data_IF_000244869936
#
_entry.id   IF_000244869936
#
_cell.length_a   1.000
_cell.length_b   1.000
_cell.length_c   1.000
_cell.angle_alpha   90.00
_cell.angle_beta   90.00
_cell.angle_gamma   90.00
#
_symmetry.space_group_name_H-M   'P 1'
#
loop_
_entity.id
_entity.type
_entity.pdbx_description
1 polymer ?
#
# COMPACT_ATOMS: atom_id res chain seq x y z
N UNK A 1 6.88 -16.38 9.81
CA UNK A 1 8.33 -15.29 9.53
C UNK A 1 7.82 -13.93 10.38
N UNK A 2 7.83 -13.79 11.44
CA UNK A 2 6.98 -12.39 11.86
C UNK A 2 7.75 -11.43 11.51
N UNK A 3 7.52 -10.55 11.02
CA UNK A 3 8.13 -8.98 10.21
C UNK A 3 8.86 -8.27 11.54
N UNK A 4 10.14 -7.74 11.09
CA UNK A 4 11.05 -7.64 11.89
C UNK A 4 10.56 -6.34 12.92
N UNK A 5 9.40 -5.73 12.19
CA UNK A 5 8.78 -4.39 13.45
C UNK A 5 7.40 -5.18 14.02
N UNK A 6 7.35 -6.36 13.76
CA UNK A 6 6.21 -6.91 14.61
C UNK A 6 6.53 -7.26 15.54
N UNK A 7 7.88 -7.15 16.19
CA UNK A 7 8.36 -7.70 17.70
C UNK A 7 8.32 -6.99 18.40
N UNK A 8 7.96 -7.61 19.92
CA UNK A 8 7.53 -6.66 20.59
C UNK A 8 7.69 -6.81 21.70
N UNK A 9 8.63 -6.29 22.67
CA UNK A 9 9.23 -6.94 24.12
C UNK A 9 7.95 -6.32 24.59
N UNK A 10 7.98 -7.44 26.07
CA UNK A 10 7.05 -7.64 26.99
C UNK A 10 6.43 -6.69 27.11
N UNK A 11 4.66 -6.59 26.53
CA UNK A 11 3.90 -5.65 27.08
C UNK A 11 2.90 -6.25 26.87
N UNK A 12 1.63 -6.01 28.84
CA UNK A 12 0.57 -7.05 29.01
C UNK A 12 -0.68 -6.67 28.28
N UNK A 13 -0.40 -5.19 27.18
CA UNK A 13 -1.61 -5.07 26.09
C UNK A 13 -1.71 -6.08 24.75
N UNK A 14 -0.11 -6.99 24.78
CA UNK A 14 -0.25 -7.46 23.52
C UNK A 14 -1.04 -9.08 23.77
N UNK A 15 -1.36 -9.20 25.10
CA UNK A 15 -2.12 -10.77 24.84
C UNK A 15 -3.44 -10.74 24.61
N UNK A 16 -3.99 -9.44 24.18
CA UNK A 16 -5.11 -9.16 23.37
C UNK A 16 -5.38 -8.84 22.33
N UNK A 17 -4.46 -7.32 21.99
CA UNK A 17 -4.29 -6.48 20.60
C UNK A 17 -3.18 -7.28 20.11
N UNK A 18 -3.60 -8.09 18.51
CA UNK A 18 -2.78 -8.54 18.12
C UNK A 18 -2.65 -7.71 16.45
N UNK A 19 -3.16 -6.55 16.26
CA UNK A 19 -2.49 -5.42 15.33
C UNK A 19 -3.41 -3.94 15.76
N UNK A 20 -2.71 -2.76 15.48
CA UNK A 20 -3.42 -1.48 15.57
C UNK A 20 -3.09 -0.57 14.01
N UNK A 21 -4.24 -0.47 13.46
CA UNK A 21 -3.64 0.08 12.41
C UNK A 21 -4.63 1.63 11.95
N UNK A 22 -3.37 2.84 11.60
CA UNK A 22 -3.65 3.88 11.09
C UNK A 22 -4.03 3.94 9.59
N UNK A 23 -4.83 4.46 8.96
CA UNK A 23 -4.78 4.92 7.60
C UNK A 23 -5.44 6.19 7.45
N UNK A 24 -4.51 7.07 6.87
CA UNK A 24 -5.37 8.21 5.99
C UNK A 24 -5.61 7.75 4.68
N UNK A 25 -6.39 8.31 4.05
CA UNK A 25 -7.11 8.43 2.47
C UNK A 25 -6.97 10.16 2.25
N UNK A 26 -6.37 9.98 1.34
CA UNK A 26 -5.91 11.54 0.29
C UNK A 26 -6.34 11.76 -1.16
N UNK A 27 -7.01 12.54 -1.77
CA UNK A 27 -7.12 12.80 -3.27
C UNK A 27 -6.23 13.95 -3.28
N UNK A 28 -5.92 13.94 -4.90
CA UNK A 28 -4.72 14.82 -5.14
C UNK A 28 -5.65 16.16 -5.83
N UNK A 29 -5.00 17.50 -5.43
CA UNK A 29 -5.88 18.59 -5.98
C UNK A 29 -5.61 18.51 -7.69
N UNK A 30 -6.91 19.03 -8.18
CA UNK A 30 -7.15 19.25 -9.82
C UNK A 30 -6.93 17.71 -10.46
N UNK A 31 -7.37 16.72 -9.67
CA UNK A 31 -7.24 15.23 -10.06
C UNK A 31 -8.26 14.82 -10.12
N UNK A 32 -9.29 13.98 -10.89
CA UNK A 32 -10.43 13.24 -10.53
C UNK A 32 -10.31 12.34 -9.53
N UNK A 33 -11.58 12.17 -9.09
CA UNK A 33 -11.59 10.94 -8.11
C UNK A 33 -11.88 9.81 -8.65
N UNK A 34 -11.20 8.82 -7.82
CA UNK A 34 -11.00 7.36 -8.89
C UNK A 34 -12.49 6.94 -9.44
N UNK A 35 -13.17 7.23 -8.92
CA UNK A 35 -13.93 6.68 -9.87
C UNK A 35 -14.67 7.50 -10.83
N UNK A 36 -14.36 8.34 -10.90
CA UNK A 36 -14.59 9.69 -12.33
C UNK A 36 -13.08 9.54 -13.22
N UNK A 37 -12.38 9.00 -12.47
CA UNK A 37 -11.01 9.13 -13.76
C UNK A 37 -10.78 7.59 -14.27
N UNK A 38 -11.03 8.55 -15.80
CA UNK A 38 -10.52 7.31 -16.69
C UNK A 38 -8.69 6.56 -16.53
N UNK A 39 -8.99 5.63 -17.21
CA UNK A 39 -7.74 4.79 -17.30
C UNK A 39 -6.34 5.21 -17.75
N UNK A 40 -6.70 6.37 -18.25
CA UNK A 40 -4.96 7.19 -18.95
C UNK A 40 -4.77 8.04 -17.74
N UNK A 41 -5.72 9.30 -17.11
CA UNK A 41 -5.96 9.51 -15.80
C UNK A 41 -5.13 9.13 -14.77
N UNK A 42 -5.89 7.73 -14.57
CA UNK A 42 -4.98 6.80 -13.18
C UNK A 42 -3.82 6.38 -13.83
N UNK A 43 -3.46 6.32 -14.56
CA UNK A 43 -1.89 5.99 -14.97
C UNK A 43 -0.84 6.89 -14.60
N UNK A 44 -1.30 8.02 -15.45
CA UNK A 44 -0.83 9.26 -15.38
C UNK A 44 -0.68 10.14 -13.82
N UNK A 45 -1.56 9.36 -12.92
CA UNK A 45 -1.98 9.91 -11.84
C UNK A 45 -0.69 8.83 -11.25
N UNK A 46 -0.92 7.97 -11.35
CA UNK A 46 -0.04 6.90 -10.24
C UNK A 46 1.62 6.98 -10.58
N UNK A 47 2.02 6.80 -12.27
CA UNK A 47 3.14 7.38 -12.58
C UNK A 47 3.41 8.89 -12.33
N UNK A 48 2.85 9.84 -11.85
CA UNK A 48 3.39 10.79 -11.05
C UNK A 48 3.71 10.77 -9.87
N UNK A 49 2.99 9.87 -9.14
CA UNK A 49 3.21 9.53 -7.67
C UNK A 49 4.44 8.69 -7.32
N UNK A 50 4.45 7.83 -8.55
CA UNK A 50 5.80 7.09 -8.55
C UNK A 50 7.30 7.67 -9.09
N UNK A 51 7.12 8.56 -9.70
CA UNK A 51 8.34 9.33 -9.51
C UNK A 51 8.24 10.87 -9.02
N UNK A 52 7.35 11.48 -7.91
CA UNK A 52 7.63 11.60 -6.61
C UNK A 52 8.50 10.96 -5.69
N UNK A 53 7.75 9.74 -5.52
CA UNK A 53 8.77 8.80 -4.54
C UNK A 53 10.11 8.27 -4.56
N UNK A 54 10.77 8.12 -5.87
CA UNK A 54 11.90 8.15 -6.47
C UNK A 54 12.51 8.95 -6.15
N UNK A 55 12.26 10.46 -6.02
CA UNK A 55 12.82 11.20 -5.39
C UNK A 55 12.86 11.80 -3.69
N UNK A 56 13.08 10.66 -2.90
CA UNK A 56 12.52 10.00 -1.19
C UNK A 56 13.35 9.33 -0.86
N UNK A 57 14.59 8.80 -1.41
CA UNK A 57 15.23 7.29 -1.42
C UNK A 57 15.39 7.29 -0.05
N UNK A 58 15.07 8.56 0.98
CA UNK A 58 15.74 8.25 2.64
C UNK A 58 14.15 7.61 3.22
N UNK A 59 13.06 7.20 2.48
CA UNK A 59 11.87 6.84 2.53
C UNK A 59 12.01 5.25 2.73
N UNK A 60 12.61 4.37 1.78
CA UNK A 60 12.94 3.01 1.50
C UNK A 60 12.45 2.42 0.70
N UNK A 61 11.11 3.18 0.16
CA UNK A 61 10.28 2.41 -0.27
C UNK A 61 10.31 1.35 -1.46
N UNK A 62 9.58 0.20 -1.37
CA UNK A 62 9.42 -0.31 -2.77
C UNK A 62 8.41 -0.16 -3.05
N UNK A 63 8.41 -0.26 -4.58
CA UNK A 63 7.15 0.11 -5.74
C UNK A 63 6.58 -0.94 -6.21
N UNK A 64 5.21 -1.55 -5.71
CA UNK A 64 4.60 -2.71 -5.98
C UNK A 64 3.28 -2.43 -7.04
N UNK A 65 3.89 -3.11 -8.37
CA UNK A 65 2.99 -2.74 -9.83
C UNK A 65 1.86 -3.88 -9.43
N UNK A 66 0.37 -4.22 -9.34
CA UNK A 66 -0.28 -5.17 -9.12
C UNK A 66 -0.61 -5.71 -10.84
N UNK A 67 -0.28 -4.60 -11.91
CA UNK A 67 -0.79 -4.94 -13.14
C UNK A 67 0.80 -6.11 -13.49
N UNK A 68 1.92 -5.91 -13.49
CA UNK A 68 2.83 -6.44 -13.59
C UNK A 68 3.23 -7.10 -12.43
N UNK A 69 3.06 -7.51 -11.20
CA UNK A 69 3.76 -8.20 -10.03
C UNK A 69 2.96 -9.57 -10.22
N UNK A 70 3.69 -10.95 -10.09
CA UNK A 70 2.79 -12.33 -10.24
C UNK A 70 1.87 -12.16 -8.99
N UNK A 71 0.78 -13.53 -9.35
CA UNK A 71 -0.69 -13.15 -8.28
C UNK A 71 -0.37 -13.79 -7.15
N UNK A 72 0.90 -14.90 -6.85
CA UNK A 72 1.08 -15.09 -5.82
C UNK A 72 1.51 -14.07 -4.88
N UNK A 73 2.84 -12.71 -5.31
CA UNK A 73 3.01 -11.83 -4.76
C UNK A 73 1.75 -10.77 -4.31
N UNK A 74 1.07 -10.40 -4.71
CA UNK A 74 -0.22 -10.08 -4.58
C UNK A 74 -1.05 -10.59 -3.13
N UNK A 75 -0.91 -11.77 -3.59
CA UNK A 75 -1.60 -12.55 -2.13
C UNK A 75 -0.68 -13.09 -0.73
N UNK A 76 0.15 -13.24 -1.28
CA UNK A 76 1.02 -12.65 -0.04
C UNK A 76 0.97 -11.59 0.57
N UNK A 77 0.84 -10.18 0.06
CA UNK A 77 0.71 -9.10 0.65
C UNK A 77 -0.40 -8.93 1.22
N UNK A 78 -2.24 -9.43 0.18
CA UNK A 78 -3.29 -9.33 1.21
C UNK A 78 -3.30 -10.20 2.24
N UNK A 79 -2.58 -11.67 2.52
CA UNK A 79 -2.64 -12.27 3.39
C UNK A 79 -1.94 -11.92 4.90
N UNK A 80 -1.05 -11.02 4.18
CA UNK A 80 -0.29 -9.97 5.21
C UNK A 80 -0.78 -8.95 5.78
N UNK A 81 -2.25 -8.88 5.68
CA UNK A 81 -2.83 -7.28 5.54
C UNK A 81 -2.09 -5.89 4.98
N UNK A 82 -1.46 -6.01 4.04
CA UNK A 82 -0.40 -4.92 3.75
C UNK A 82 -1.30 -4.35 2.47
N UNK A 83 -2.05 -5.11 1.81
CA UNK A 83 -3.15 -4.05 0.99
C UNK A 83 -4.73 -4.61 0.99
N UNK A 84 -5.56 -4.23 0.74
CA UNK A 84 -6.59 -4.74 0.42
C UNK A 84 -7.34 -5.50 -0.87
N UNK A 85 -8.23 -6.11 -0.75
CA UNK A 85 -8.64 -6.97 -1.47
C UNK A 85 -8.62 -6.18 -3.34
N UNK A 86 -9.62 -4.98 -2.88
CA UNK A 86 -9.83 -4.38 -4.36
C UNK A 86 -8.74 -3.56 -4.56
N UNK A 87 -7.43 -3.58 -4.17
CA UNK A 87 -6.02 -3.56 -5.11
C UNK A 87 -5.52 -4.26 -6.06
N UNK A 88 -6.12 -5.22 -5.70
CA UNK A 88 -5.91 -6.43 -6.25
C UNK A 88 -6.68 -6.28 -7.53
N UNK A 89 -7.61 -6.39 -7.74
CA UNK A 89 -9.01 -5.93 -8.78
C UNK A 89 -8.66 -5.75 -10.03
N UNK A 90 -8.38 -6.41 -10.85
CA UNK A 90 -8.29 -5.91 -12.51
C UNK A 90 -8.95 -4.36 -12.87
#
# INVERSE_FOLDING_TARGET
MILPFEQHEDDALLDVVLISRARLARNISGEPFVNRANREEQIRIRDGIASALRGLPELGLHWFDPETAPSAEGQVLLERHLVSPKFLEP
#
